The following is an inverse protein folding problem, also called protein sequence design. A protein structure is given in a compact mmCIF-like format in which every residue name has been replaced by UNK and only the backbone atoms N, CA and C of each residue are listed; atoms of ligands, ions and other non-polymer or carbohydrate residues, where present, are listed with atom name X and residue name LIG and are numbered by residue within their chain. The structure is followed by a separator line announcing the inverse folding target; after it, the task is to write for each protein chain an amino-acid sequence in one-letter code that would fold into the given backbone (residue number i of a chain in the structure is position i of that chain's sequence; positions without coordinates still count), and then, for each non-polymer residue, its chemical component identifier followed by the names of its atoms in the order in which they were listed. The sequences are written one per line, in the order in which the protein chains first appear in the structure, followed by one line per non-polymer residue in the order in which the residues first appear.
data_IF_840759619381
#
_entry.id   IF_840759619381
#
_cell.length_a   1.000
_cell.length_b   1.000
_cell.length_c   1.000
_cell.angle_alpha   90.00
_cell.angle_beta   90.00
_cell.angle_gamma   90.00
#
_symmetry.space_group_name_H-M   'P 1'
#
loop_
_entity.id
_entity.type
_entity.pdbx_description
1 polymer ?
#
# COMPACT_ATOMS: atom_id res chain seq x y z
N UNK A 1 2.31 21.53 -1.13
CA UNK A 1 0.53 21.51 -0.29
C UNK A 1 1.24 19.87 0.83
N UNK A 2 1.34 20.14 2.50
CA UNK A 2 1.81 19.49 3.54
C UNK A 2 0.80 18.24 3.65
N UNK A 3 0.46 17.09 3.08
CA UNK A 3 -0.42 16.19 3.05
C UNK A 3 -0.67 15.51 4.58
N UNK A 4 0.00 15.91 5.96
CA UNK A 4 0.05 16.05 6.86
C UNK A 4 -1.01 17.02 7.32
N UNK A 5 -0.89 18.15 6.75
CA UNK A 5 -2.02 19.10 7.41
C UNK A 5 -3.27 19.14 6.89
N UNK A 6 -2.97 18.56 5.48
CA UNK A 6 -4.26 18.09 4.88
C UNK A 6 -5.20 16.98 5.33
N UNK A 7 -4.41 15.72 5.84
CA UNK A 7 -5.15 14.74 6.50
C UNK A 7 -5.42 15.22 7.94
N UNK A 8 -4.63 16.33 8.36
CA UNK A 8 -5.63 16.50 10.06
C UNK A 8 -6.45 17.71 9.54
N UNK A 9 -6.56 18.33 8.56
CA UNK A 9 -7.78 19.44 8.17
C UNK A 9 -8.94 18.51 7.99
N UNK A 10 -8.89 17.28 7.09
CA UNK A 10 -9.95 16.88 6.91
C UNK A 10 -10.52 15.65 8.06
N UNK A 11 -10.21 15.37 8.79
CA UNK A 11 -10.57 14.63 10.08
C UNK A 11 -10.44 15.41 11.14
N UNK A 12 -10.80 16.20 11.33
CA UNK A 12 -10.21 16.85 12.47
C UNK A 12 -10.88 16.46 13.94
N UNK A 13 -12.22 16.62 13.55
CA UNK A 13 -12.87 16.28 14.64
C UNK A 13 -12.73 14.61 15.29
N UNK A 14 -12.55 13.82 14.37
CA UNK A 14 -11.95 12.84 14.71
C UNK A 14 -10.64 12.54 15.25
N UNK A 15 -9.68 13.43 14.97
CA UNK A 15 -8.85 13.46 15.69
C UNK A 15 -8.40 14.18 16.21
N UNK A 16 -9.34 15.10 16.61
CA UNK A 16 -9.92 16.03 18.03
C UNK A 16 -10.25 14.70 19.43
N UNK A 17 -11.11 14.28 19.41
CA UNK A 17 -11.29 12.65 19.80
C UNK A 17 -10.50 11.75 20.08
N UNK A 18 -9.25 11.50 18.96
CA UNK A 18 -8.52 11.22 19.38
C UNK A 18 -7.37 11.42 20.47
N UNK A 19 -6.85 12.60 19.71
CA UNK A 19 -5.82 13.51 20.74
C UNK A 19 -6.72 13.51 22.39
N UNK A 20 -8.10 13.51 22.40
CA UNK A 20 -8.59 13.54 23.70
C UNK A 20 -8.24 12.26 24.61
N UNK A 21 -8.50 11.04 23.59
CA UNK A 21 -8.52 9.78 24.36
C UNK A 21 -6.67 9.45 24.51
N UNK A 22 -5.66 10.22 24.02
CA UNK A 22 -4.58 10.05 23.94
C UNK A 22 -4.09 10.13 25.26
N UNK A 23 -4.68 11.41 25.23
CA UNK A 23 -4.46 11.88 27.12
C UNK A 23 -4.54 10.93 28.04
N UNK A 24 -5.15 10.14 27.86
CA UNK A 24 -5.34 9.28 28.87
C UNK A 24 -4.73 7.90 29.20
N UNK A 25 -4.18 8.08 30.70
CA UNK A 25 -2.84 7.36 30.85
C UNK A 25 -3.82 5.65 30.53
N UNK A 26 -4.41 4.89 30.55
CA UNK A 26 -5.08 3.95 30.13
C UNK A 26 -6.57 4.09 29.72
N UNK A 27 -6.64 2.78 28.59
CA UNK A 27 -8.10 2.48 28.32
C UNK A 27 -8.18 2.19 27.12
N UNK A 28 -9.39 1.67 26.02
CA UNK A 28 -9.23 1.13 25.08
C UNK A 28 -10.17 2.03 23.75
N UNK A 29 -10.20 1.98 23.12
CA UNK A 29 -10.57 2.52 21.78
C UNK A 29 -10.85 1.72 20.75
N UNK A 30 -11.72 2.01 19.63
CA UNK A 30 -11.92 1.46 18.58
C UNK A 30 -11.52 2.62 17.24
N UNK A 31 -11.23 2.32 16.00
CA UNK A 31 -10.81 3.53 15.34
C UNK A 31 -11.25 2.31 14.11
N UNK A 32 -12.03 3.07 13.39
CA UNK A 32 -12.74 2.07 11.93
C UNK A 32 -12.93 3.37 10.87
N UNK A 33 -13.49 2.53 9.97
CA UNK A 33 -14.14 3.33 8.96
C UNK A 33 -13.02 3.78 7.51
N UNK A 34 -11.51 3.23 7.79
CA UNK A 34 -10.47 3.76 6.36
C UNK A 34 -9.74 2.72 5.79
N UNK A 35 -8.73 2.84 5.79
CA UNK A 35 -8.02 2.61 4.92
C UNK A 35 -6.62 1.92 6.09
N UNK A 36 -6.30 0.90 6.58
CA UNK A 36 -5.84 0.76 7.47
C UNK A 36 -4.46 2.03 8.26
N UNK A 37 -3.89 1.92 7.10
CA UNK A 37 -2.63 2.83 7.09
C UNK A 37 -2.81 4.08 7.29
N UNK A 38 -3.73 4.69 6.43
CA UNK A 38 -4.17 5.68 7.45
C UNK A 38 -4.36 6.06 8.64
N UNK A 39 -5.10 5.12 9.08
CA UNK A 39 -5.17 5.01 10.64
C UNK A 39 -3.96 4.75 11.23
N UNK A 40 -2.96 4.56 10.90
CA UNK A 40 -1.40 4.51 11.32
C UNK A 40 -0.99 5.74 11.19
N UNK A 41 -1.35 6.46 10.06
CA UNK A 41 -0.74 7.67 9.78
C UNK A 41 -1.00 8.52 10.75
N UNK A 42 -2.74 8.64 11.08
CA UNK A 42 -3.66 9.69 11.70
C UNK A 42 -2.68 9.20 12.85
N UNK A 43 -2.30 7.70 13.58
CA UNK A 43 -2.23 7.57 15.25
C UNK A 43 -0.88 7.90 15.31
N UNK A 44 0.43 7.92 14.36
CA UNK A 44 1.12 8.42 14.30
C UNK A 44 1.79 10.33 14.11
N UNK A 45 1.02 10.67 13.71
CA UNK A 45 0.82 12.40 13.52
C UNK A 45 0.08 12.57 15.11
N UNK A 46 -0.92 11.57 16.24
CA UNK A 46 -1.49 12.27 17.05
C UNK A 46 -1.06 11.95 17.83
N UNK A 47 0.20 10.68 18.07
CA UNK A 47 0.45 9.81 18.87
C UNK A 47 1.71 10.31 19.68
N UNK A 48 2.29 11.09 21.33
CA UNK A 48 3.09 11.32 21.36
C UNK A 48 3.68 10.05 22.14
N UNK A 49 2.79 8.81 22.75
CA UNK A 49 3.91 7.50 23.45
C UNK A 49 4.24 6.68 22.34
N UNK A 50 4.86 6.09 22.64
CA UNK A 50 5.45 4.77 21.55
C UNK A 50 4.46 3.94 20.79
N UNK A 51 4.32 3.88 20.04
CA UNK A 51 3.32 3.06 19.20
C UNK A 51 3.79 1.42 19.23
N UNK A 52 3.14 0.57 19.70
CA UNK A 52 3.59 -0.95 19.67
C UNK A 52 2.99 -0.98 18.87
N UNK A 53 3.14 -2.22 17.74
CA UNK A 53 2.15 -3.03 16.76
C UNK A 53 2.37 -4.38 17.22
N UNK A 54 1.17 -5.21 16.85
CA UNK A 54 0.99 -6.07 16.73
C UNK A 54 2.21 -7.39 16.95
N UNK A 55 3.42 -7.43 17.95
CA UNK A 55 4.06 -8.59 18.24
C UNK A 55 4.39 -8.56 19.31
N UNK A 56 4.54 -9.77 20.44
CA UNK A 56 4.95 -10.05 21.11
C UNK A 56 6.00 -9.13 22.20
N UNK A 57 6.09 -7.78 21.58
CA UNK A 57 7.50 -7.26 22.37
C UNK A 57 6.89 -7.32 23.62
N UNK A 58 7.62 -7.23 24.36
CA UNK A 58 7.62 -7.24 25.80
C UNK A 58 7.94 -5.73 26.37
N UNK A 59 6.35 -5.53 27.02
CA UNK A 59 6.50 -4.02 26.74
C UNK A 59 7.46 -3.37 28.05
N UNK A 60 8.68 -2.82 28.62
CA UNK A 60 9.14 -2.31 29.72
C UNK A 60 8.24 -1.33 30.60
N UNK A 61 7.65 -0.40 30.39
CA UNK A 61 7.18 0.60 30.64
C UNK A 61 5.90 0.75 29.62
N UNK A 62 4.54 0.46 30.95
CA UNK A 62 2.96 0.48 29.70
C UNK A 62 2.70 1.85 29.77
N UNK A 63 3.29 2.59 30.35
CA UNK A 63 2.47 4.08 30.50
C UNK A 63 2.96 5.07 29.37
N UNK A 64 4.30 4.74 29.19
CA UNK A 64 5.29 5.42 27.69
C UNK A 64 4.85 4.76 26.48
N UNK A 65 3.57 3.59 26.13
CA UNK A 65 3.46 3.11 25.07
C UNK A 65 2.18 2.92 25.11
N UNK A 66 1.51 2.93 23.57
CA UNK A 66 0.29 2.17 23.20
C UNK A 66 0.36 1.39 22.41
N UNK A 67 -0.42 0.29 23.00
CA UNK A 67 -1.17 -1.45 21.77
C UNK A 67 -1.73 -0.72 21.04
N UNK A 68 -1.16 -1.10 19.78
CA UNK A 68 -2.15 -1.04 18.51
C UNK A 68 -2.57 -2.40 17.94
N UNK A 69 -3.70 -2.94 17.66
CA UNK A 69 -4.29 -4.29 17.21
C UNK A 69 -5.21 -3.77 16.32
N UNK A 70 -4.41 -5.28 15.10
CA UNK A 70 -5.85 -5.19 13.91
C UNK A 70 -7.24 -6.14 14.06
N UNK A 71 -8.33 -6.09 13.84
CA UNK A 71 -9.55 -6.81 14.59
C UNK A 71 -10.16 -7.15 13.27
N UNK A 72 -10.05 -7.23 12.34
CA UNK A 72 -10.70 -8.17 10.99
C UNK A 72 -10.86 -9.06 10.90
N UNK A 73 -9.90 -10.08 10.84
CA UNK A 73 -9.47 -11.05 10.71
C UNK A 73 -9.43 -12.00 12.27
N UNK A 74 -10.94 -12.17 12.47
CA UNK A 74 -11.41 -12.82 13.87
C UNK A 74 -11.11 -14.74 13.44
N UNK A 75 -10.82 -14.61 12.30
CA UNK A 75 -10.74 -16.21 12.03
C UNK A 75 -10.02 -17.53 12.77
N UNK A 76 -8.80 -16.52 13.51
CA UNK A 76 -8.34 -17.16 14.53
C UNK A 76 -8.48 -17.45 15.79
N UNK A 77 -8.71 -18.56 16.76
CA UNK A 77 -8.53 -18.38 18.22
C UNK A 77 -7.09 -17.69 18.97
N UNK A 78 -6.38 -17.48 18.46
CA UNK A 78 -5.22 -17.15 18.74
C UNK A 78 -5.24 -15.39 19.16
N UNK A 79 -5.42 -14.76 17.49
CA UNK A 79 -6.37 -13.19 17.56
C UNK A 79 -7.33 -13.48 18.65
N UNK A 80 -8.14 -13.70 18.89
CA UNK A 80 -9.50 -13.30 19.51
C UNK A 80 -9.02 -14.00 21.07
N UNK A 81 -7.70 -14.50 21.39
CA UNK A 81 -7.10 -14.64 22.64
C UNK A 81 -5.84 -12.92 22.86
N UNK A 82 -5.58 -12.66 21.36
CA UNK A 82 -4.50 -11.66 22.07
C UNK A 82 -5.30 -10.66 21.84
N UNK A 83 -6.45 -10.15 21.02
CA UNK A 83 -7.33 -8.81 21.14
C UNK A 83 -7.94 -9.45 22.43
N UNK A 84 -8.16 -10.12 23.35
CA UNK A 84 -8.73 -10.00 24.98
C UNK A 84 -7.92 -9.69 25.66
N UNK A 85 -6.37 -10.63 25.50
CA UNK A 85 -5.45 -9.55 26.44
C UNK A 85 -4.70 -8.90 26.33
N UNK A 86 -5.07 -8.18 25.20
CA UNK A 86 -4.97 -6.74 25.22
C UNK A 86 -6.15 -5.65 25.72
N UNK A 87 -6.87 -6.26 25.62
CA UNK A 87 -8.01 -5.50 26.46
C UNK A 87 -7.99 -5.40 27.46
N UNK A 88 -7.62 -6.78 28.35
CA UNK A 88 -7.06 -6.95 29.69
C UNK A 88 -6.11 -6.07 30.52
N UNK A 89 -5.24 -5.76 29.04
CA UNK A 89 -3.90 -4.82 29.82
C UNK A 89 -4.17 -3.27 29.60
N UNK A 90 -5.58 -2.80 28.66
CA UNK A 90 -5.90 -1.37 28.78
C UNK A 90 -6.13 -1.32 30.47
N UNK A 91 -6.13 -1.71 31.31
CA UNK A 91 -6.22 -1.57 32.33
C UNK A 91 -4.66 -1.26 33.11
N UNK A 92 -4.20 -0.87 32.21
CA UNK A 92 -2.35 -0.53 32.53
C UNK A 92 -2.12 0.68 31.68
N UNK A 93 -2.75 0.68 30.54
CA UNK A 93 -1.91 1.08 29.02
C UNK A 93 -2.78 1.72 28.30
N UNK A 94 -2.90 2.35 27.32
CA UNK A 94 -3.77 2.92 25.91
C UNK A 94 -3.58 1.80 25.00
N UNK A 95 -5.31 1.05 24.49
CA UNK A 95 -4.91 0.39 23.61
C UNK A 95 -6.13 0.63 22.63
N UNK A 96 -5.66 0.66 21.25
CA UNK A 96 -6.16 1.10 20.24
C UNK A 96 -6.73 -0.51 19.25
N UNK A 97 -7.73 -0.60 18.97
CA UNK A 97 -8.41 -1.65 18.35
C UNK A 97 -8.23 -0.74 16.71
N UNK A 98 -8.23 -1.23 15.69
CA UNK A 98 -8.49 -0.97 14.69
C UNK A 98 -9.13 -1.76 13.61
N UNK A 99 -10.30 -1.49 12.62
CA UNK A 99 -11.16 -2.04 12.12
C UNK A 99 -11.58 -1.50 11.15
N UNK A 100 -11.48 -2.02 9.30
CA UNK A 100 -11.83 -1.45 8.37
C UNK A 100 -13.53 -1.39 7.92
N UNK A 101 -13.47 -2.69 8.98
CA UNK A 101 -15.45 -3.00 9.35
C UNK A 101 -16.02 -2.29 10.41
N UNK A 102 -17.79 -1.44 10.23
CA UNK A 102 -18.16 -1.11 11.04
C UNK A 102 -18.34 -2.25 12.30
N UNK A 103 -18.85 -3.25 11.76
CA UNK A 103 -19.37 -3.89 12.42
C UNK A 103 -18.74 -5.13 13.47
N UNK A 104 -17.46 -4.72 12.96
CA UNK A 104 -16.24 -5.54 13.58
C UNK A 104 -16.29 -6.33 15.16
N UNK A 105 -16.82 -5.17 16.09
CA UNK A 105 -17.25 -5.63 17.21
C UNK A 105 -18.14 -6.40 17.33
N UNK A 106 -19.38 -6.46 16.99
CA UNK A 106 -20.62 -7.17 16.62
C UNK A 106 -20.11 -9.05 16.20
N UNK A 107 -19.04 -8.76 15.35
CA UNK A 107 -18.39 -10.16 15.11
C UNK A 107 -17.44 -10.49 16.40
N UNK A 108 -17.41 -10.08 17.30
CA UNK A 108 -16.05 -10.30 18.45
C UNK A 108 -17.51 -11.14 19.26
N UNK A 109 -16.69 -12.23 20.09
CA UNK A 109 -17.22 -13.30 21.17
C UNK A 109 -17.69 -11.97 22.32
N UNK A 110 -18.94 -12.73 22.86
CA UNK A 110 -19.34 -11.91 24.03
C UNK A 110 -18.12 -11.66 24.99
N UNK A 111 -17.54 -12.37 25.68
CA UNK A 111 -16.08 -12.40 26.17
C UNK A 111 -15.15 -11.51 26.06
N UNK A 112 -15.15 -10.60 24.80
CA UNK A 112 -14.42 -9.79 24.65
C UNK A 112 -15.02 -8.52 24.26
N UNK A 113 -16.19 -8.42 23.70
CA UNK A 113 -17.16 -7.12 23.82
C UNK A 113 -17.38 -6.77 24.92
N UNK A 114 -17.83 -7.63 26.34
CA UNK A 114 -17.62 -7.19 27.79
C UNK A 114 -16.31 -6.47 28.39
N UNK A 115 -15.13 -6.08 27.34
CA UNK A 115 -14.10 -5.95 27.69
C UNK A 115 -13.44 -4.56 27.07
N UNK A 116 -15.06 -4.25 25.96
CA UNK A 116 -14.51 -3.04 25.69
C UNK A 116 -15.31 -2.29 25.75
N UNK A 117 -14.56 -0.83 26.46
CA UNK A 117 -14.88 0.65 26.74
C UNK A 117 -16.04 1.06 26.02
N UNK A 118 -16.68 0.73 24.98
CA UNK A 118 -17.39 1.44 24.01
C UNK A 118 -16.93 2.15 23.39
N UNK A 119 -15.90 3.17 23.45
CA UNK A 119 -15.19 4.12 22.82
C UNK A 119 -15.05 3.94 21.66
N UNK A 120 -15.59 4.90 20.53
CA UNK A 120 -15.19 4.30 18.98
C UNK A 120 -15.28 5.53 18.41
N UNK A 121 -14.08 5.89 17.43
CA UNK A 121 -14.51 7.04 16.64
C UNK A 121 -14.47 6.23 14.76
N UNK A 122 -15.44 6.60 14.58
CA UNK A 122 -15.55 6.28 13.20
C UNK A 122 -15.12 7.69 11.95
N UNK A 123 -14.08 7.31 11.30
CA UNK A 123 -13.51 8.04 10.20
C UNK A 123 -14.78 8.22 9.08
N UNK A 124 -15.19 8.76 8.30
CA UNK A 124 -15.96 8.82 7.08
C UNK A 124 -15.03 8.52 6.21
N UNK A 125 -15.30 7.71 5.40
CA UNK A 125 -15.04 7.27 4.09
C UNK A 125 -15.36 9.24 2.90
N UNK A 126 -14.35 9.68 2.76
CA UNK A 126 -15.07 10.45 1.59
C UNK A 126 -14.78 10.36 0.09
N UNK A 127 -15.60 10.82 -0.35
CA UNK A 127 -16.11 10.17 -1.47
C UNK A 127 -15.05 11.24 -2.82
N UNK A 128 -13.67 11.59 -2.10
CA UNK A 128 -13.27 12.88 -2.30
C UNK A 128 -11.50 11.25 -3.31
N UNK A 129 -11.85 11.75 -4.53
CA UNK A 129 -11.22 10.73 -5.12
C UNK A 129 -9.66 11.24 -5.00
N UNK A 130 -8.95 12.07 -3.77
CA UNK A 130 -7.96 12.57 -3.93
C UNK A 130 -7.20 12.43 -2.65
N UNK A 131 -7.96 11.45 -1.77
CA UNK A 131 -7.37 10.85 -0.29
C UNK A 131 -6.47 9.34 -0.63
N UNK A 132 -7.83 8.97 -1.25
CA UNK A 132 -6.60 7.53 -1.74
C UNK A 132 -5.36 7.63 -2.72
N UNK A 133 -5.13 7.70 -3.25
CA UNK A 133 -3.88 8.50 -3.97
C UNK A 133 -3.04 9.32 -3.03
N UNK A 134 -3.21 10.23 -2.12
CA UNK A 134 -2.29 10.74 -1.07
C UNK A 134 -1.73 9.68 -0.16
N UNK A 135 -2.77 8.47 0.35
CA UNK A 135 -2.50 7.61 1.38
C UNK A 135 -1.09 6.58 1.12
N UNK A 136 -1.60 6.47 -0.78
CA UNK A 136 -0.57 5.42 -1.44
C UNK A 136 1.17 6.17 -1.42
N UNK A 137 0.68 7.80 -1.89
CA UNK A 137 1.70 8.43 -1.84
C UNK A 137 2.63 8.67 -0.61
N UNK A 138 1.68 8.56 0.74
CA UNK A 138 2.10 8.89 1.79
C UNK A 138 3.05 7.66 2.23
N UNK A 139 2.64 6.33 1.86
CA UNK A 139 3.16 5.06 2.09
C UNK A 139 4.09 5.22 1.10
N UNK A 140 4.38 5.70 0.69
CA UNK A 140 5.40 5.04 -0.59
C UNK A 140 6.91 6.58 -0.19
N UNK A 141 5.95 7.53 0.22
CA UNK A 141 7.50 8.11 0.64
C UNK A 141 7.59 8.11 2.23
N UNK A 142 6.99 7.51 3.22
CA UNK A 142 7.60 6.87 3.91
C UNK A 142 8.43 5.82 3.92
N UNK A 143 8.04 5.00 3.26
CA UNK A 143 8.91 3.63 2.44
C UNK A 143 10.29 4.37 2.22
N UNK A 144 10.25 5.08 0.97
CA UNK A 144 10.94 5.63 0.93
C UNK A 144 12.56 6.98 1.49
N UNK A 145 11.70 7.30 2.86
CA UNK A 145 12.36 7.56 3.86
C UNK A 145 13.31 6.48 4.37
N UNK A 146 12.19 5.57 5.27
CA UNK A 146 12.90 4.70 6.12
C UNK A 146 13.75 3.53 5.31
N UNK A 147 13.48 3.29 3.92
CA UNK A 147 14.70 2.17 3.24
C UNK A 147 15.88 3.24 2.36
N UNK A 148 15.70 4.85 2.36
CA UNK A 148 16.00 5.13 1.76
C UNK A 148 16.48 4.83 0.02
N UNK A 149 15.01 4.83 -0.54
CA UNK A 149 14.64 4.86 -1.70
C UNK A 149 14.63 5.77 -2.06
N UNK A 150 14.82 6.65 -1.88
CA UNK A 150 15.11 8.25 -3.08
C UNK A 150 15.11 7.96 -4.43
N UNK A 151 15.81 7.12 -4.93
CA UNK A 151 16.05 6.81 -6.37
C UNK A 151 14.94 5.93 -6.80
N UNK A 152 13.93 5.83 -6.49
CA UNK A 152 12.56 5.12 -7.05
C UNK A 152 12.32 6.08 -7.85
N UNK A 153 12.98 6.52 -8.89
CA UNK A 153 12.21 7.19 -10.02
C UNK A 153 12.24 6.23 -11.43
N UNK A 154 11.97 6.39 -12.59
CA UNK A 154 11.67 5.55 -13.47
C UNK A 154 12.92 5.10 -13.92
N UNK A 155 13.86 5.87 -14.23
CA UNK A 155 14.86 5.22 -14.56
C UNK A 155 15.75 3.88 -13.37
N UNK A 156 15.33 4.37 -12.36
CA UNK A 156 15.56 3.32 -11.33
C UNK A 156 15.21 1.74 -11.63
N UNK A 157 13.50 1.99 -11.67
CA UNK A 157 12.59 0.75 -12.26
C UNK A 157 12.87 0.55 -13.08
N UNK A 158 13.10 0.95 -14.41
CA UNK A 158 13.66 0.21 -15.61
C UNK A 158 15.44 -0.03 -15.79
N UNK A 159 15.92 0.57 -14.79
CA UNK A 159 17.15 -0.48 -14.75
C UNK A 159 17.03 -1.89 -14.10
N UNK A 160 15.90 -2.40 -13.64
CA UNK A 160 15.66 -3.52 -13.24
C UNK A 160 14.62 -4.55 -13.87
N UNK A 161 14.57 -3.99 -14.92
CA UNK A 161 13.79 -4.31 -15.83
C UNK A 161 14.92 -5.47 -16.80
N UNK A 162 14.36 -6.49 -17.42
CA UNK A 162 15.34 -7.09 -18.89
C UNK A 162 14.69 -6.57 -20.00
N UNK A 163 15.25 -7.33 -20.81
CA UNK A 163 15.33 -6.59 -22.29
C UNK A 163 14.21 -6.98 -22.85
N UNK A 164 13.70 -8.31 -22.41
CA UNK A 164 12.25 -8.37 -22.63
C UNK A 164 11.30 -7.75 -22.09
N UNK A 165 10.81 -7.33 -20.83
CA UNK A 165 9.96 -6.49 -20.69
C UNK A 165 10.39 -4.92 -21.11
N UNK A 166 11.45 -4.60 -21.45
CA UNK A 166 11.84 -3.35 -22.61
C UNK A 166 10.79 -3.39 -23.77
N UNK A 167 11.11 -4.67 -24.26
CA UNK A 167 10.20 -5.08 -25.80
C UNK A 167 8.76 -5.06 -25.16
N UNK A 168 8.07 -5.54 -24.29
CA UNK A 168 6.90 -5.30 -24.46
C UNK A 168 6.42 -4.00 -23.87
N UNK A 169 7.28 -3.52 -23.21
CA UNK A 169 6.69 -1.91 -22.73
C UNK A 169 6.70 -0.97 -24.32
N UNK A 170 7.66 -1.22 -25.26
CA UNK A 170 7.53 -0.60 -26.61
C UNK A 170 6.49 -1.58 -27.41
N UNK A 171 5.94 -2.63 -27.39
CA UNK A 171 4.93 -3.13 -27.49
C UNK A 171 3.53 -2.82 -27.15
N UNK A 172 3.07 -2.32 -25.83
CA UNK A 172 2.05 -1.75 -25.42
C UNK A 172 1.95 -0.23 -25.78
N UNK A 173 2.90 0.36 -26.54
CA UNK A 173 2.76 1.92 -26.85
C UNK A 173 2.63 1.38 -28.29
N UNK A 174 3.12 0.93 -28.70
CA UNK A 174 2.95 0.84 -29.94
C UNK A 174 1.48 0.22 -30.83
N UNK A 175 0.93 -0.29 -30.43
CA UNK A 175 -0.12 -0.79 -30.26
C UNK A 175 -1.54 0.43 -30.42
N UNK A 176 -2.37 0.27 -31.11
CA UNK A 176 -3.89 0.92 -31.08
C UNK A 176 -4.69 0.49 -29.95
N UNK A 177 -4.70 -0.83 -30.12
CA UNK A 177 -5.62 -2.11 -29.22
C UNK A 177 -4.96 -2.24 -27.66
N UNK A 178 -5.64 -1.81 -26.67
CA UNK A 178 -4.64 -2.51 -25.34
C UNK A 178 -4.57 -4.48 -25.48
N UNK A 179 -3.07 -4.44 -25.52
CA UNK A 179 -2.74 -6.33 -25.64
C UNK A 179 -3.14 -6.47 -24.05
N UNK A 180 -4.01 -8.08 -24.09
CA UNK A 180 -4.50 -8.49 -22.97
C UNK A 180 -3.78 -10.22 -23.08
N UNK A 181 -3.64 -9.93 -21.91
CA UNK A 181 -3.16 -11.46 -21.33
C UNK A 181 -3.34 -12.76 -22.46
N UNK A 182 -4.98 -12.63 -23.25
CA UNK A 182 -5.19 -13.55 -24.52
C UNK A 182 -4.65 -13.22 -25.62
N UNK A 183 -4.25 -12.41 -26.27
CA UNK A 183 -3.36 -11.93 -27.27
C UNK A 183 -1.79 -11.81 -27.20
N UNK A 184 -1.57 -11.85 -25.74
CA UNK A 184 -0.01 -11.41 -25.51
C UNK A 184 1.11 -12.22 -26.41
N UNK A 185 0.61 -13.34 -27.03
CA UNK A 185 1.88 -14.23 -27.67
C UNK A 185 1.88 -13.62 -29.25
N UNK A 186 0.63 -13.57 -29.32
CA UNK A 186 0.17 -13.21 -31.01
C UNK A 186 0.40 -11.76 -31.43
N UNK A 187 -0.06 -10.67 -30.44
CA UNK A 187 1.12 -9.61 -30.52
C UNK A 187 2.26 -9.44 -30.54
N UNK A 188 2.98 -9.84 -29.84
CA UNK A 188 4.53 -9.97 -29.56
C UNK A 188 5.32 -10.46 -30.93
N UNK A 189 3.91 -11.78 -31.31
CA UNK A 189 5.24 -12.36 -32.53
C UNK A 189 5.08 -11.60 -33.71
N UNK A 190 3.74 -11.01 -33.53
CA UNK A 190 3.56 -9.94 -35.04
C UNK A 190 4.49 -8.19 -34.59
N UNK A 191 4.67 -7.95 -33.71
CA UNK A 191 5.76 -7.34 -33.31
C UNK A 191 7.12 -7.31 -33.44
N UNK A 192 7.31 -8.67 -33.32
CA UNK A 192 8.79 -9.05 -33.61
C UNK A 192 9.63 -9.36 -35.50
N UNK A 193 8.34 -9.74 -36.00
CA UNK A 193 8.51 -10.07 -37.31
C UNK A 193 9.65 -9.67 -37.74
N UNK A 194 9.51 -8.42 -38.13
CA UNK A 194 10.81 -7.72 -38.68
C UNK A 194 11.64 -6.54 -37.74
N UNK A 195 12.02 -7.38 -36.41
CA UNK A 195 13.05 -6.50 -35.90
C UNK A 195 13.76 -7.47 -35.27
N UNK A 196 15.39 -7.13 -35.71
CA UNK A 196 16.34 -8.22 -34.66
C UNK A 196 16.46 -7.95 -33.18
N UNK A 197 16.71 -9.42 -32.76
CA UNK A 197 16.88 -9.02 -31.36
C UNK A 197 16.28 -10.69 -30.81
N UNK A 198 15.90 -10.43 -29.41
CA UNK A 198 14.95 -11.87 -28.79
C UNK A 198 14.13 -12.35 -29.44
N UNK A 199 14.36 -13.01 -30.76
CA UNK A 199 13.23 -13.22 -31.74
C UNK A 199 13.18 -15.10 -31.36
N UNK A 200 11.84 -15.36 -31.58
CA UNK A 200 11.59 -16.26 -30.90
C UNK A 200 12.10 -16.51 -29.04
N UNK A 201 11.49 -15.63 -27.99
CA UNK A 201 12.12 -15.65 -26.88
C UNK A 201 10.20 -16.66 -26.55
N UNK A 202 10.87 -17.82 -25.57
CA UNK A 202 9.94 -18.78 -25.02
C UNK A 202 8.58 -18.09 -24.28
N UNK A 203 7.27 -18.39 -25.04
CA UNK A 203 6.11 -17.78 -24.47
C UNK A 203 5.77 -18.06 -23.23
N UNK A 204 6.79 -18.81 -22.12
CA UNK A 204 6.35 -18.70 -20.93
C UNK A 204 7.32 -17.65 -20.32
N UNK A 205 8.12 -17.09 -20.55
CA UNK A 205 9.25 -15.83 -20.19
C UNK A 205 8.37 -15.27 -20.90
N UNK A 206 7.67 -14.73 -21.99
CA UNK A 206 6.67 -13.34 -22.68
C UNK A 206 5.56 -13.00 -21.44
N UNK A 207 5.06 -14.51 -20.71
CA UNK A 207 3.59 -14.30 -19.48
C UNK A 207 4.30 -13.73 -18.82
N UNK A 208 5.36 -13.95 -18.13
CA UNK A 208 6.17 -13.99 -16.40
C UNK A 208 6.43 -12.25 -16.49
N UNK A 209 7.33 -11.93 -17.71
CA UNK A 209 7.79 -10.34 -17.94
C UNK A 209 6.14 -10.11 -18.31
N UNK A 210 5.17 -10.42 -18.39
CA UNK A 210 4.02 -9.48 -18.43
C UNK A 210 3.24 -9.07 -17.21
N UNK A 211 2.99 -10.48 -16.72
CA UNK A 211 2.87 -9.90 -15.12
C UNK A 211 3.57 -9.34 -14.01
N UNK A 212 4.89 -9.43 -14.38
CA UNK A 212 6.10 -8.57 -13.84
C UNK A 212 5.43 -6.84 -13.90
N UNK A 213 5.23 -6.80 -15.45
CA UNK A 213 5.04 -5.75 -15.93
C UNK A 213 3.23 -5.03 -14.96
N UNK A 214 2.51 -6.02 -14.72
CA UNK A 214 1.40 -5.60 -14.02
C UNK A 214 1.45 -5.54 -12.16
N UNK A 215 2.41 -6.33 -11.80
CA UNK A 215 2.61 -6.09 -10.52
C UNK A 215 3.67 -4.77 -10.12
N UNK A 216 4.53 -4.28 -11.12
CA UNK A 216 5.12 -3.11 -11.59
C UNK A 216 4.64 -2.13 -11.25
N UNK A 217 3.08 -1.63 -12.13
CA UNK A 217 2.09 -0.85 -12.07
C UNK A 217 3.01 -0.21 -13.52
N UNK A 218 3.63 -0.88 -14.30
CA UNK A 218 3.88 -0.79 -15.83
C UNK A 218 2.78 -0.30 -16.39
N UNK A 219 2.23 -1.43 -16.73
CA UNK A 219 1.00 -1.49 -17.33
C UNK A 219 -0.08 -1.87 -16.39
N UNK A 220 -1.67 -1.42 -16.95
CA UNK A 220 -2.80 -1.65 -15.48
C UNK A 220 -3.19 -3.55 -16.14
N UNK A 221 -4.19 -3.70 -15.67
CA UNK A 221 -4.64 -5.15 -15.84
C UNK A 221 -5.41 -5.18 -17.37
N UNK A 222 -6.17 -3.88 -17.90
CA UNK A 222 -6.35 -4.18 -19.16
C UNK A 222 -5.06 -4.09 -20.26
N UNK A 223 -4.08 -3.86 -19.82
CA UNK A 223 -2.66 -3.76 -20.90
C UNK A 223 -2.35 -2.13 -21.35
N UNK A 224 -3.16 -1.19 -20.74
CA UNK A 224 -2.44 0.20 -20.82
C UNK A 224 -1.33 0.50 -20.30
N UNK A 225 -0.53 1.15 -20.50
CA UNK A 225 0.58 1.68 -20.10
C UNK A 225 0.78 2.59 -19.39
N UNK A 226 1.63 3.21 -18.19
CA UNK A 226 0.93 3.79 -17.10
C UNK A 226 2.28 4.60 -16.83
N UNK A 227 3.29 4.38 -17.77
CA UNK A 227 4.56 5.07 -17.16
C UNK A 227 4.73 6.12 -18.51
N UNK A 228 5.08 7.16 -18.19
CA UNK A 228 5.75 8.44 -19.07
C UNK A 228 6.79 7.96 -20.41
N UNK A 229 6.10 7.76 -21.54
CA UNK A 229 6.73 7.01 -22.41
C UNK A 229 8.26 7.83 -23.05
N UNK A 230 8.03 9.22 -22.78
CA UNK A 230 8.67 10.26 -22.90
C UNK A 230 10.25 9.68 -22.64
N UNK A 231 9.77 9.94 -20.88
CA UNK A 231 11.18 9.22 -20.01
C UNK A 231 11.80 7.74 -20.21
N UNK A 232 10.99 7.24 -20.98
CA UNK A 232 11.52 5.73 -21.24
C UNK A 232 12.37 6.15 -22.23
N UNK A 233 11.75 6.33 -23.37
CA UNK A 233 12.42 7.08 -24.66
C UNK A 233 13.71 7.39 -24.09
N UNK A 234 14.08 8.30 -23.41
CA UNK A 234 15.27 9.10 -22.94
C UNK A 234 16.28 7.87 -22.14
N UNK A 235 15.49 7.40 -21.60
CA UNK A 235 16.27 5.86 -20.70
C UNK A 235 16.32 4.89 -21.66
N UNK A 236 16.06 4.80 -22.52
CA UNK A 236 16.63 3.65 -23.34
C UNK A 236 18.09 3.72 -24.64
N UNK A 237 17.70 5.53 -25.13
CA UNK A 237 18.98 6.27 -25.93
C UNK A 237 19.96 6.42 -24.82
N UNK A 238 19.60 6.79 -23.53
CA UNK A 238 20.89 6.92 -22.86
C UNK A 238 21.75 5.43 -21.74
N UNK A 239 20.75 4.29 -21.84
CA UNK A 239 21.31 3.75 -20.67
C UNK A 239 21.33 2.09 -21.85
N UNK A 240 20.83 1.86 -22.40
CA UNK A 240 20.48 0.65 -23.01
C UNK A 240 20.86 0.16 -24.54
N UNK A 241 21.34 -0.90 -24.68
CA UNK A 241 21.75 -1.51 -26.54
C UNK A 241 21.20 -0.83 -27.56
N UNK A 242 22.06 -0.83 -28.15
CA UNK A 242 21.56 -0.15 -29.77
C UNK A 242 19.91 -0.85 -29.94
N UNK A 243 20.33 -2.64 -30.35
CA UNK A 243 19.26 -3.25 -30.46
C UNK A 243 17.44 -2.59 -30.25
N UNK A 244 17.74 -2.66 -28.74
CA UNK A 244 16.83 -2.36 -28.13
C UNK A 244 16.09 -0.81 -28.31
N UNK A 245 17.28 0.51 -28.68
CA UNK A 245 16.89 1.87 -29.08
C UNK A 245 16.00 1.78 -30.46
N UNK A 246 16.47 0.69 -31.58
CA UNK A 246 15.79 0.37 -32.72
C UNK A 246 14.82 0.24 -32.82
N UNK A 247 13.85 -0.40 -31.77
CA UNK A 247 12.64 -0.66 -31.46
C UNK A 247 11.81 0.57 -31.26
N UNK A 248 12.51 1.40 -30.88
CA UNK A 248 11.39 2.86 -30.58
C UNK A 248 11.59 3.84 -31.66
N UNK A 249 12.49 3.86 -32.75
CA UNK A 249 12.42 4.58 -33.26
C UNK A 249 11.45 3.84 -34.51
#
# INVERSE_FOLDING_TARGET
MNIEVEILRKFKEEIKNLKEFLKEERGNILLSGLDIDLIYTIIQLTATKKVIYEKNEPIKDKKSALRLLYIDDLTTLTKQITIYNALEESKDMLVILISQSHNCIENLEKRIKSRFSNKKIFFKYFDDKQIIPTLKAYKNNALKKKYKLFNHNINSLLNLLTDLHLHLIILFFNLKSPVKFVNLIEEYNKFMVNKSGLKNSDSIFIKECYFDLIYLNVIDEKGVLQINYSEFKRYVKEKRALFIYNLIE
#
